data_IF_989308919026
#
_entry.id   IF_989308919026
#
_cell.length_a   1.000
_cell.length_b   1.000
_cell.length_c   1.000
_cell.angle_alpha   90.00
_cell.angle_beta   90.00
_cell.angle_gamma   90.00
#
_symmetry.space_group_name_H-M   'P 1'
#
loop_
_entity.id
_entity.type
_entity.pdbx_description
1 polymer ?
#
# COMPACT_ATOMS: atom_id res chain seq x y z
N UNK A 1 -14.30 6.57 18.79
CA UNK A 1 -13.37 6.45 17.81
C UNK A 1 -14.07 4.78 17.46
N UNK A 2 -13.62 4.92 16.02
CA UNK A 2 -14.09 3.96 15.77
C UNK A 2 -13.21 2.20 15.78
N UNK A 3 -13.22 1.19 15.45
CA UNK A 3 -12.72 -0.04 15.10
C UNK A 3 -11.99 0.05 13.96
N UNK A 4 -11.94 0.75 13.27
CA UNK A 4 -11.86 0.58 11.94
C UNK A 4 -10.36 0.19 11.72
N UNK A 5 -10.69 -1.36 10.88
CA UNK A 5 -9.44 -1.33 10.48
C UNK A 5 -8.90 -1.41 8.72
N UNK A 6 -7.76 -0.61 8.29
CA UNK A 6 -7.77 -0.24 7.12
C UNK A 6 -6.75 -1.73 6.31
N UNK A 7 -6.81 -2.08 5.09
CA UNK A 7 -6.19 -3.24 4.50
C UNK A 7 -5.61 -2.83 3.26
N UNK A 8 -4.16 -2.80 3.05
CA UNK A 8 -3.63 -2.10 2.02
C UNK A 8 -2.95 -3.16 1.14
N UNK A 9 -2.88 -3.52 0.17
CA UNK A 9 -2.25 -4.01 -0.91
C UNK A 9 -1.02 -3.41 -1.52
N UNK A 10 0.45 -4.10 -1.39
CA UNK A 10 0.98 -3.25 -2.75
C UNK A 10 1.52 -4.53 -3.25
N UNK A 11 1.16 -3.95 -4.84
CA UNK A 11 2.03 -5.29 -5.96
C UNK A 11 3.47 -4.50 -5.92
N UNK A 12 4.46 -5.49 -6.28
CA UNK A 12 5.52 -4.94 -6.68
C UNK A 12 6.25 -6.13 -7.93
N UNK A 13 6.85 -5.39 -8.69
CA UNK A 13 7.87 -6.28 -9.58
C UNK A 13 9.29 -5.54 -9.97
N UNK A 14 10.91 -5.77 -9.16
CA UNK A 14 11.72 -5.27 -9.83
C UNK A 14 11.58 -3.59 -9.17
N UNK A 15 11.21 -2.95 -7.77
CA UNK A 15 10.91 -1.82 -7.94
C UNK A 15 12.00 -1.43 -6.72
N UNK A 16 13.24 -2.00 -6.71
CA UNK A 16 14.25 -1.60 -5.46
C UNK A 16 14.08 -0.20 -5.42
N UNK A 17 14.63 1.11 -6.20
CA UNK A 17 14.62 2.04 -6.00
C UNK A 17 13.08 2.73 -5.79
N UNK A 18 12.27 2.16 -5.35
CA UNK A 18 11.20 2.92 -4.99
C UNK A 18 10.14 2.00 -3.81
N UNK A 19 10.44 0.80 -3.89
CA UNK A 19 9.60 0.00 -2.55
C UNK A 19 9.55 0.36 -0.79
N UNK A 20 10.93 1.44 -0.69
CA UNK A 20 10.98 1.52 0.41
C UNK A 20 10.13 2.60 0.46
N UNK A 21 10.20 3.82 -0.03
CA UNK A 21 9.28 5.23 0.08
C UNK A 21 7.52 4.63 -0.06
N UNK A 22 7.38 3.58 -0.71
CA UNK A 22 5.95 2.98 -1.02
C UNK A 22 5.43 2.35 0.91
N UNK A 23 6.55 1.45 0.98
CA UNK A 23 6.46 0.88 2.07
C UNK A 23 5.80 1.61 3.48
N UNK A 24 7.04 2.71 3.56
CA UNK A 24 6.97 3.67 4.79
C UNK A 24 6.20 4.69 4.78
N UNK A 25 5.53 5.02 3.67
CA UNK A 25 4.69 5.87 3.25
C UNK A 25 3.05 5.11 4.11
N UNK A 26 2.98 3.66 3.92
CA UNK A 26 1.87 2.95 4.72
C UNK A 26 2.32 3.14 5.85
N UNK A 27 3.39 2.25 6.47
CA UNK A 27 3.64 2.28 7.64
C UNK A 27 3.79 2.99 8.68
N UNK A 28 3.77 4.64 8.29
CA UNK A 28 3.92 5.57 9.20
C UNK A 28 2.69 6.37 9.03
N UNK A 29 1.59 5.71 8.44
CA UNK A 29 -0.10 6.22 8.84
C UNK A 29 -0.84 6.45 10.15
N UNK A 30 -1.21 7.26 10.88
CA UNK A 30 -1.83 7.57 12.08
C UNK A 30 -2.63 7.23 12.30
N UNK A 31 -3.07 5.85 12.15
CA UNK A 31 -4.30 4.90 12.33
C UNK A 31 -3.67 3.77 12.85
N UNK A 32 -4.47 3.30 13.91
CA UNK A 32 -3.96 2.28 14.94
C UNK A 32 -3.71 1.10 14.24
N UNK A 33 -4.57 0.38 13.26
CA UNK A 33 -5.04 -1.10 12.70
C UNK A 33 -5.07 -0.90 11.55
N UNK A 34 -3.64 -1.01 10.61
CA UNK A 34 -3.04 -1.30 9.14
C UNK A 34 -2.82 -3.15 9.42
N UNK A 35 -3.67 -3.57 7.93
CA UNK A 35 -3.42 -4.67 7.88
C UNK A 35 -2.22 -4.57 6.19
N UNK A 36 -1.32 -4.27 6.26
CA UNK A 36 -0.73 -4.40 5.43
C UNK A 36 0.19 -5.62 4.50
N UNK A 37 -0.05 -6.08 2.87
CA UNK A 37 0.00 -7.46 2.40
C UNK A 37 0.90 -6.83 1.37
N UNK A 38 1.84 -7.04 1.02
CA UNK A 38 2.71 -7.13 -0.19
C UNK A 38 2.97 -8.68 -1.09
N UNK A 39 2.41 -8.34 -2.27
CA UNK A 39 2.69 -9.45 -3.33
C UNK A 39 3.40 -8.89 -4.31
N UNK A 40 4.55 -9.91 -4.01
CA UNK A 40 5.92 -9.81 -5.43
C UNK A 40 5.67 -10.61 -6.48
N UNK A 41 6.08 -10.14 -7.70
CA UNK A 41 6.03 -11.15 -9.37
C UNK A 41 7.29 -11.69 -9.25
N UNK A 42 7.94 -12.06 -8.41
CA UNK A 42 9.35 -12.74 -8.48
C UNK A 42 10.62 -11.99 -9.05
N UNK A 43 10.81 -10.83 -8.23
CA UNK A 43 11.87 -9.53 -8.10
C UNK A 43 13.20 -10.12 -8.15
N UNK A 44 14.12 -9.90 -9.03
CA UNK A 44 15.51 -10.46 -8.92
C UNK A 44 16.81 -9.35 -8.48
N UNK A 45 16.21 -8.14 -8.55
CA UNK A 45 16.86 -6.73 -8.27
C UNK A 45 17.18 -6.38 -6.89
N UNK A 46 16.65 -7.43 -5.97
CA UNK A 46 16.98 -6.64 -4.70
C UNK A 46 15.99 -5.81 -3.73
N UNK A 47 14.63 -6.52 -4.37
CA UNK A 47 13.14 -6.03 -3.80
C UNK A 47 12.99 -6.50 -2.99
N UNK A 48 13.00 -7.72 -2.91
CA UNK A 48 12.91 -8.68 -1.75
C UNK A 48 13.86 -8.59 -0.43
N UNK A 49 14.81 -8.05 -0.63
CA UNK A 49 15.84 -7.59 0.60
C UNK A 49 15.02 -6.51 1.22
N UNK A 50 14.29 -5.31 0.57
CA UNK A 50 13.97 -4.36 1.25
C UNK A 50 12.07 -4.76 1.83
N UNK A 51 11.77 -6.27 1.35
CA UNK A 51 10.32 -6.66 1.68
C UNK A 51 10.51 -6.92 3.13
N UNK A 52 12.05 -8.04 3.43
CA UNK A 52 12.45 -8.87 4.05
C UNK A 52 12.99 -7.85 5.52
N UNK A 53 13.01 -6.49 5.18
CA UNK A 53 13.47 -5.66 6.26
C UNK A 53 12.24 -5.18 6.85
N UNK A 54 10.89 -4.98 6.31
CA UNK A 54 9.90 -4.63 7.22
C UNK A 54 9.15 -5.55 7.16
N UNK A 55 9.44 -7.32 7.31
CA UNK A 55 8.13 -8.27 7.41
C UNK A 55 7.71 -8.19 8.39
N UNK A 56 8.28 -8.17 9.63
CA UNK A 56 7.42 -8.23 11.08
C UNK A 56 6.55 -7.07 10.96
N UNK A 57 6.01 -6.34 10.38
CA UNK A 57 5.06 -5.11 10.41
C UNK A 57 3.85 -5.47 8.86
N UNK A 58 4.26 -6.79 8.38
CA UNK A 58 3.50 -7.44 7.28
C UNK A 58 2.65 -8.34 7.83
N UNK A 59 1.09 -7.94 7.65
CA UNK A 59 0.07 -8.62 7.94
C UNK A 59 0.39 -10.60 6.95
N UNK A 60 1.03 -10.12 5.96
CA UNK A 60 1.31 -11.82 4.76
C UNK A 60 2.38 -10.47 3.73
N UNK A 61 3.21 -11.43 3.07
CA UNK A 61 3.65 -10.89 1.51
C UNK A 61 4.50 -12.43 0.99
N UNK A 62 4.13 -12.53 -0.07
CA UNK A 62 4.75 -13.74 -1.08
C UNK A 62 5.23 -13.13 -2.18
N UNK A 63 6.44 -13.76 -2.50
CA UNK A 63 7.16 -13.43 -4.13
C UNK A 63 7.22 -14.79 -4.96
N UNK A 64 6.27 -15.17 -5.72
CA UNK A 64 6.59 -15.97 -6.92
C UNK A 64 6.07 -14.87 -8.46
N UNK A 65 6.42 -16.06 -9.46
CA UNK A 65 6.12 -15.37 -10.71
C UNK A 65 4.43 -15.30 -10.72
N UNK A 66 3.95 -14.74 -11.44
CA UNK A 66 2.66 -14.36 -11.43
C UNK A 66 1.93 -13.56 -12.44
N UNK A 67 1.15 -13.59 -13.10
CA UNK A 67 -0.02 -12.90 -14.88
C UNK A 67 0.28 -11.74 -14.87
N UNK A 68 1.12 -10.75 -13.56
CA UNK A 68 1.04 -9.37 -13.81
C UNK A 68 0.22 -8.52 -12.82
N UNK A 69 0.12 -7.32 -12.49
CA UNK A 69 -0.55 -6.94 -11.85
C UNK A 69 -1.67 -7.24 -11.10
N UNK A 70 -2.86 -7.15 -12.20
CA UNK A 70 -3.97 -7.57 -11.43
C UNK A 70 -4.13 -8.74 -10.72
N UNK A 71 -3.14 -9.99 -11.81
CA UNK A 71 -2.88 -10.95 -10.81
C UNK A 71 -2.33 -11.10 -9.29
N UNK A 72 -1.47 -10.51 -9.27
CA UNK A 72 -0.97 -9.85 -7.74
C UNK A 72 -2.14 -9.18 -7.19
N UNK A 73 -3.08 -8.54 -7.63
CA UNK A 73 -3.91 -7.86 -6.67
C UNK A 73 -5.28 -9.10 -6.34
N UNK A 74 -5.30 -9.64 -7.27
CA UNK A 74 -6.05 -10.86 -6.85
C UNK A 74 -5.47 -11.37 -5.19
N UNK A 75 -4.64 -11.91 -5.72
CA UNK A 75 -3.93 -12.71 -4.39
C UNK A 75 -4.25 -11.83 -3.30
N UNK A 76 -3.62 -10.70 -3.18
CA UNK A 76 -3.57 -9.77 -2.03
C UNK A 76 -4.94 -9.78 -1.42
N UNK A 77 -5.67 -9.47 -2.31
CA UNK A 77 -7.74 -9.39 -1.39
C UNK A 77 -7.87 -9.83 -1.31
N UNK A 78 -8.03 -11.52 -1.75
CA UNK A 78 -8.05 -13.01 -1.21
C UNK A 78 -7.84 -12.86 0.26
N UNK A 79 -6.58 -11.94 0.91
CA UNK A 79 -6.06 -12.06 2.10
C UNK A 79 -6.49 -11.15 3.27
N UNK A 80 -7.39 -9.59 2.36
CA UNK A 80 -7.80 -8.60 3.22
C UNK A 80 -8.78 -9.42 3.83
N UNK A 81 -8.77 -8.50 5.17
CA UNK A 81 -9.74 -9.05 6.33
C UNK A 81 -10.32 -7.27 7.25
N UNK A 82 -10.31 -6.69 6.71
CA UNK A 82 -10.10 -4.78 6.83
C UNK A 82 -11.74 -4.18 6.56
N UNK A 83 -12.02 -3.26 6.86
CA UNK A 83 -13.51 -2.43 6.79
C UNK A 83 -12.87 -1.80 5.39
N UNK A 84 -11.98 -1.06 5.20
CA UNK A 84 -11.53 -0.17 4.37
C UNK A 84 -10.21 -1.08 3.63
N UNK A 85 -10.43 -0.96 1.95
CA UNK A 85 -9.20 -1.83 1.63
C UNK A 85 -9.23 -0.75 0.40
N UNK A 86 -7.51 -1.25 0.01
CA UNK A 86 -6.75 -0.25 -0.95
C UNK A 86 -5.75 -0.78 -1.59
N UNK A 87 -5.30 -0.92 -2.82
CA UNK A 87 -3.83 -1.09 -3.48
C UNK A 87 -3.03 0.53 -3.56
N UNK A 88 -1.86 0.23 -3.79
CA UNK A 88 -0.58 0.68 -3.71
C UNK A 88 -0.01 0.23 -4.53
N UNK A 89 0.72 1.03 -5.77
CA UNK A 89 1.81 0.52 -6.76
C UNK A 89 3.33 0.94 -6.00
N UNK A 90 4.25 -0.17 -5.88
CA UNK A 90 5.27 -0.13 -5.64
C UNK A 90 6.22 1.16 -6.04
N UNK A 91 5.95 1.87 -6.95
CA UNK A 91 6.29 3.05 -7.09
C UNK A 91 5.91 4.45 -6.62
N UNK A 92 4.51 4.55 -6.04
CA UNK A 92 3.71 5.17 -5.31
C UNK A 92 3.54 5.27 -4.12
N UNK A 93 3.34 6.42 -3.72
CA UNK A 93 3.49 6.59 -2.02
C UNK A 93 2.60 7.46 -1.29
N UNK A 94 1.60 7.35 -0.32
CA UNK A 94 0.68 7.98 0.44
C UNK A 94 1.32 9.43 1.24
N UNK A 95 0.39 10.59 1.06
CA UNK A 95 0.66 11.31 1.75
C UNK A 95 0.59 11.42 3.59
N UNK A 96 1.14 11.80 4.29
CA UNK A 96 0.59 11.69 5.73
C UNK A 96 -0.88 12.13 6.00
N UNK A 97 -1.65 11.47 6.98
CA UNK A 97 -2.68 11.24 7.48
C UNK A 97 -3.31 11.24 6.20
N UNK A 98 -3.01 10.56 5.22
CA UNK A 98 -4.16 10.14 4.09
C UNK A 98 -4.91 9.04 4.51
N UNK A 99 -4.70 8.16 5.77
CA UNK A 99 -5.29 6.94 6.23
C UNK A 99 -6.20 7.57 7.21
N UNK A 100 -6.24 8.67 8.08
CA UNK A 100 -6.92 9.12 9.15
C UNK A 100 -8.20 10.03 8.15
N UNK A 101 -7.92 10.85 7.23
CA UNK A 101 -8.69 11.42 6.22
C UNK A 101 -9.79 10.85 5.91
N UNK A 102 -9.20 9.57 5.14
CA UNK A 102 -9.58 8.29 4.57
C UNK A 102 -11.16 7.69 5.64
N UNK A 103 -10.52 7.05 6.82
CA UNK A 103 -11.42 6.83 7.95
C UNK A 103 -12.59 8.00 8.20
N UNK A 104 -12.27 8.92 8.11
CA UNK A 104 -12.99 9.99 8.62
C UNK A 104 -14.12 9.90 7.48
N UNK A 105 -13.97 10.42 6.50
CA UNK A 105 -14.67 10.59 5.76
C UNK A 105 -16.01 9.11 5.79
N UNK A 106 -15.68 7.77 5.66
CA UNK A 106 -16.16 6.77 5.31
C UNK A 106 -17.15 6.94 6.87
N UNK A 107 -16.50 7.62 7.91
CA UNK A 107 -17.53 7.39 9.02
C UNK A 107 -18.48 8.54 9.38
N UNK A 108 -18.36 9.77 8.82
CA UNK A 108 -18.96 10.66 8.67
C UNK A 108 -19.96 11.04 7.52
N UNK A 109 -19.52 10.03 5.90
CA UNK A 109 -20.69 10.26 5.10
C UNK A 109 -21.64 9.05 4.67
N UNK A 110 -20.65 7.68 5.26
CA UNK A 110 -21.00 6.40 4.79
C UNK A 110 -20.81 6.19 3.48
N UNK A 111 -20.01 6.75 3.19
CA UNK A 111 -19.70 6.30 1.31
C UNK A 111 -18.90 5.10 1.26
N UNK A 112 -19.29 4.40 0.02
CA UNK A 112 -18.70 3.15 -0.22
C UNK A 112 -17.25 3.38 -1.23
N UNK A 113 -17.28 4.32 -1.99
CA UNK A 113 -15.53 4.83 -2.76
C UNK A 113 -15.27 5.75 -2.05
N UNK A 114 -14.24 6.00 -2.16
CA UNK A 114 -13.48 7.61 -1.66
C UNK A 114 -11.99 7.38 -2.96
N UNK A 115 -11.50 9.04 -3.43
CA UNK A 115 -10.79 8.52 -4.04
C UNK A 115 -10.04 10.41 -4.37
N UNK A 116 -8.19 9.98 -4.13
CA UNK A 116 -7.79 11.52 -3.50
C UNK A 116 -7.48 12.25 -4.95
N UNK A 117 -6.79 13.38 -4.90
CA UNK A 117 -5.94 13.53 -5.97
C UNK A 117 -4.94 13.47 -5.71
N UNK A 118 -4.47 13.14 -7.08
CA UNK A 118 -3.09 12.79 -7.86
C UNK A 118 -2.37 13.54 -7.49
N UNK A 119 -0.97 13.95 -7.21
CA UNK A 119 0.21 14.84 -7.09
C UNK A 119 1.59 14.10 -7.94
N UNK A 120 1.83 14.27 -9.17
CA UNK A 120 3.42 13.94 -9.92
C UNK A 120 4.89 14.66 -8.85
N UNK A 121 5.41 13.78 -8.55
CA UNK A 121 6.51 14.57 -8.31
C UNK A 121 7.90 13.93 -8.67
N UNK A 122 8.79 15.15 -8.97
CA UNK A 122 9.76 14.95 -9.80
C UNK A 122 11.33 13.95 -8.78
N UNK A 123 12.31 13.59 -9.16
CA UNK A 123 13.19 12.72 -8.48
C UNK A 123 13.95 13.75 -7.02
N UNK A 124 13.24 15.30 -7.39
CA UNK A 124 13.46 16.55 -5.69
C UNK A 124 12.56 16.01 -5.01
N UNK A 125 11.17 15.69 -5.11
CA UNK A 125 10.23 15.74 -4.49
C UNK A 125 9.55 16.92 -4.63
N UNK A 126 9.48 17.41 -5.74
CA UNK A 126 8.84 18.33 -5.64
C UNK A 126 7.64 18.25 -6.63
N UNK A 127 6.25 18.87 -6.68
CA UNK A 127 5.20 18.74 -7.02
C UNK A 127 5.01 18.92 -8.78
N UNK A 128 4.92 18.01 -9.79
CA UNK A 128 5.12 18.85 -11.32
C UNK A 128 3.90 18.42 -11.45
N UNK A 129 3.12 19.02 -12.91
CA UNK A 129 2.26 18.77 -13.90
C UNK A 129 2.22 17.79 -14.63
#
# INVERSE_FOLDING_TARGET
MSNVKVSIVTVSYNAVKTIEQTILSVLEQDIPDIEYIIIDGGSTDGTLDVIRKYEERLAYWISEADGGMYDALAKGFERVTGNICAYINADDFYQPHAFAAVCKIFEDIGCQWVTGINAVYNIKNQIVD
#
